data_IF_883654249315
#
_entry.id   IF_883654249315
#
_cell.length_a   1.000
_cell.length_b   1.000
_cell.length_c   1.000
_cell.angle_alpha   90.00
_cell.angle_beta   90.00
_cell.angle_gamma   90.00
#
_symmetry.space_group_name_H-M   'P 1'
#
loop_
_entity.id
_entity.type
_entity.pdbx_description
1 polymer ?
#
# COMPACT_ATOMS: atom_id res chain seq x y z
N UNK A 1 0.28 40.99 25.28
CA UNK A 1 -0.33 40.00 23.81
C UNK A 1 -1.67 40.06 23.71
N UNK A 2 -2.55 40.30 23.02
CA UNK A 2 -3.89 40.39 22.69
C UNK A 2 -3.96 38.53 22.48
N UNK A 3 -5.31 38.59 22.88
CA UNK A 3 -5.63 37.29 22.56
C UNK A 3 -5.70 36.33 20.89
N UNK A 4 -5.50 37.67 20.31
CA UNK A 4 -5.89 37.31 19.21
C UNK A 4 -4.49 37.02 18.13
N UNK A 5 -3.36 37.91 18.64
CA UNK A 5 -1.97 37.85 18.75
C UNK A 5 -1.63 36.50 18.92
N UNK A 6 -1.99 36.23 19.73
CA UNK A 6 -1.86 34.74 20.52
C UNK A 6 -2.66 33.39 19.57
N UNK A 7 -3.39 33.38 18.97
CA UNK A 7 -3.64 32.60 18.31
C UNK A 7 -3.38 32.93 16.56
N UNK A 8 -2.80 33.81 16.37
CA UNK A 8 -2.04 34.28 14.68
C UNK A 8 -0.95 33.31 14.89
N UNK A 9 -0.15 33.97 16.29
CA UNK A 9 1.45 32.91 16.52
C UNK A 9 1.32 31.10 16.66
N UNK A 10 -0.49 30.71 17.50
CA UNK A 10 -0.21 29.33 17.21
C UNK A 10 -1.00 28.89 15.51
N UNK A 11 -1.44 29.65 14.73
CA UNK A 11 -1.84 28.84 13.50
C UNK A 11 -0.71 28.86 12.97
N UNK A 12 0.53 30.34 12.79
CA UNK A 12 1.92 30.12 12.36
C UNK A 12 2.51 28.67 12.91
N UNK A 13 2.12 27.95 14.05
CA UNK A 13 2.89 26.95 14.81
C UNK A 13 2.80 26.00 13.93
N UNK A 14 1.23 25.84 14.32
CA UNK A 14 0.50 24.78 13.59
C UNK A 14 1.02 23.82 12.19
N UNK A 15 1.18 25.11 11.09
CA UNK A 15 1.59 25.86 10.12
C UNK A 15 2.94 24.58 9.86
N UNK A 16 3.46 25.31 10.86
CA UNK A 16 5.33 25.34 10.52
C UNK A 16 5.73 23.51 11.13
N UNK A 17 4.75 23.05 11.86
CA UNK A 17 4.42 21.62 12.07
C UNK A 17 3.97 20.55 11.38
N UNK A 18 3.02 20.85 10.39
CA UNK A 18 2.77 20.22 9.13
C UNK A 18 3.78 19.64 8.16
N UNK A 19 3.88 18.98 7.86
CA UNK A 19 4.82 18.00 6.40
C UNK A 19 4.00 18.66 5.33
N UNK A 20 4.59 19.45 4.34
CA UNK A 20 4.17 20.10 3.32
C UNK A 20 3.52 18.19 2.25
N UNK A 21 4.44 17.62 2.79
CA UNK A 21 4.09 16.59 1.59
C UNK A 21 3.30 15.64 1.72
N UNK A 22 2.39 15.69 3.08
CA UNK A 22 1.18 14.66 4.31
C UNK A 22 0.40 15.47 3.97
N UNK A 23 0.19 16.86 4.37
CA UNK A 23 -0.24 17.65 5.00
C UNK A 23 -0.70 19.28 4.27
N UNK A 24 -0.66 19.20 3.04
CA UNK A 24 -0.24 20.51 2.18
C UNK A 24 -1.37 21.75 2.44
N UNK A 25 -2.27 20.72 2.04
CA UNK A 25 -3.98 21.74 2.57
C UNK A 25 -4.37 22.04 4.03
N UNK A 26 -3.47 21.34 4.98
CA UNK A 26 -3.87 22.13 6.42
C UNK A 26 -2.94 23.15 6.58
N UNK A 27 -1.87 22.91 6.16
CA UNK A 27 -0.65 23.83 6.27
C UNK A 27 -1.08 25.22 5.42
N UNK A 28 -1.66 25.30 4.54
CA UNK A 28 -2.06 26.18 3.51
C UNK A 28 -3.11 26.82 4.31
N UNK A 29 -3.97 26.30 5.00
CA UNK A 29 -5.63 26.91 5.56
C UNK A 29 -4.75 27.50 6.86
N UNK A 30 -3.74 27.08 7.93
CA UNK A 30 -3.53 27.73 8.77
C UNK A 30 -2.70 29.30 8.74
N UNK A 31 -2.14 28.99 7.75
CA UNK A 31 -1.15 29.95 7.16
C UNK A 31 -2.35 31.28 6.61
N UNK A 32 -2.75 30.85 5.93
CA UNK A 32 -4.00 32.05 5.30
C UNK A 32 -5.07 32.50 6.26
N UNK A 33 -4.89 31.43 7.40
CA UNK A 33 -5.86 32.00 8.18
C UNK A 33 -5.46 32.98 9.25
N UNK A 34 -4.15 33.00 9.68
CA UNK A 34 -3.31 33.39 10.27
C UNK A 34 -3.15 35.22 9.57
N UNK A 35 -2.87 34.78 8.30
CA UNK A 35 -2.85 36.10 7.59
C UNK A 35 -4.29 36.99 7.66
N UNK A 36 -4.79 36.32 7.06
CA UNK A 36 -6.34 36.93 7.38
C UNK A 36 -6.62 37.65 8.57
N UNK A 37 -6.31 37.15 9.58
CA UNK A 37 -6.88 37.52 10.95
C UNK A 37 -5.70 39.24 11.59
N UNK A 38 -4.63 38.92 10.43
CA UNK A 38 -3.75 39.71 10.92
C UNK A 38 -4.31 41.49 10.05
N UNK A 39 -4.62 41.04 8.99
CA UNK A 39 -5.42 41.80 7.96
C UNK A 39 -7.03 42.49 9.04
N UNK A 40 -7.06 41.88 9.76
CA UNK A 40 -8.54 42.26 10.58
C UNK A 40 -8.25 42.81 11.69
N UNK A 41 -9.20 44.43 11.75
CA UNK A 41 -8.79 45.29 13.11
C UNK A 41 -9.68 44.41 13.76
N UNK A 42 -9.30 43.23 14.50
CA UNK A 42 -9.71 42.37 15.75
C UNK A 42 -8.99 42.51 17.10
N UNK A 43 -9.41 42.71 18.31
CA UNK A 43 -9.07 42.70 19.82
C UNK A 43 -9.22 41.80 20.25
N UNK A 44 -9.95 41.09 20.08
CA UNK A 44 -10.94 40.02 21.09
C UNK A 44 -10.58 38.24 19.89
N UNK A 45 -10.82 37.09 21.18
CA UNK A 45 -11.02 35.75 20.42
C UNK A 45 -12.49 35.68 20.27
N UNK A 46 -13.56 36.34 20.79
CA UNK A 46 -14.86 36.20 20.39
C UNK A 46 -14.68 37.13 19.29
N UNK A 47 -14.50 38.41 19.20
CA UNK A 47 -14.50 39.25 17.95
C UNK A 47 -13.79 38.32 16.52
N UNK A 48 -13.06 37.85 16.45
CA UNK A 48 -12.29 36.74 15.53
C UNK A 48 -13.19 35.29 15.69
N UNK A 49 -13.81 34.65 16.92
CA UNK A 49 -14.59 33.82 16.11
C UNK A 49 -15.96 33.88 15.48
N UNK A 50 -16.68 35.31 15.83
CA UNK A 50 -17.43 35.63 15.26
C UNK A 50 -17.61 36.10 13.69
N UNK A 51 -16.27 36.81 13.20
CA UNK A 51 -16.39 37.13 12.24
C UNK A 51 -15.61 35.83 11.22
N UNK A 52 -15.21 35.37 11.73
CA UNK A 52 -14.97 33.80 10.75
C UNK A 52 -15.84 32.83 10.46
N UNK A 53 -17.24 32.78 11.27
CA UNK A 53 -18.38 32.25 10.87
C UNK A 53 -18.84 32.41 9.30
N UNK A 54 -18.73 33.55 8.82
CA UNK A 54 -19.52 33.87 7.27
C UNK A 54 -17.87 34.02 6.82
N UNK A 55 -16.94 33.37 6.84
CA UNK A 55 -15.30 32.93 5.89
C UNK A 55 -15.69 31.69 5.52
N UNK A 56 -14.67 31.71 4.13
CA UNK A 56 -14.44 30.40 3.87
C UNK A 56 -13.63 29.35 4.96
N UNK A 57 -12.69 30.19 6.35
CA UNK A 57 -12.37 29.48 7.43
C UNK A 57 -13.20 28.82 8.57
N UNK A 58 -14.59 29.02 8.45
CA UNK A 58 -15.34 28.74 9.14
C UNK A 58 -15.50 26.83 9.48
N UNK A 59 -15.25 26.61 8.01
CA UNK A 59 -15.35 25.14 8.01
C UNK A 59 -13.82 24.75 6.82
N UNK A 60 -13.15 25.51 7.46
CA UNK A 60 -11.75 25.33 6.28
C UNK A 60 -11.06 24.55 6.75
N UNK A 61 -11.11 24.33 8.23
CA UNK A 61 -9.57 23.26 8.84
C UNK A 61 -10.36 22.37 8.64
N UNK A 62 -11.70 21.76 8.50
CA UNK A 62 -12.03 20.64 8.60
C UNK A 62 -11.55 19.90 6.46
N UNK A 63 -12.28 21.15 5.88
CA UNK A 63 -12.35 20.86 4.75
C UNK A 63 -10.82 20.63 3.83
N UNK A 64 -9.88 21.14 4.96
CA UNK A 64 -8.39 20.69 4.56
C UNK A 64 -7.45 19.33 5.23
N UNK A 65 -8.21 18.82 6.33
CA UNK A 65 -8.27 17.64 6.82
C UNK A 65 -8.29 16.60 5.74
N UNK A 66 -9.74 16.60 4.98
CA UNK A 66 -10.73 15.75 4.51
C UNK A 66 -9.30 15.62 3.02
N UNK A 67 -9.46 16.98 2.30
CA UNK A 67 -8.11 17.20 0.96
C UNK A 67 -6.85 16.36 1.28
N UNK A 68 -6.01 16.60 2.56
CA UNK A 68 -4.90 16.26 2.81
C UNK A 68 -5.44 14.68 3.14
N UNK A 69 -6.63 14.34 3.52
CA UNK A 69 -6.91 12.68 3.29
C UNK A 69 -7.06 11.74 2.30
N UNK A 70 -7.25 12.96 1.46
CA UNK A 70 -7.60 11.92 -0.07
C UNK A 70 -6.23 12.18 -0.56
N UNK A 71 -5.67 13.33 -0.53
CA UNK A 71 -3.89 13.01 -1.06
C UNK A 71 -3.40 12.47 -0.82
N UNK A 72 -3.17 12.15 0.31
CA UNK A 72 -3.04 10.76 0.96
C UNK A 72 -3.08 9.36 0.35
N UNK A 73 -4.49 9.14 -0.19
CA UNK A 73 -5.06 7.90 -1.00
C UNK A 73 -4.81 8.07 -2.42
N UNK A 74 -4.75 9.35 -2.96
CA UNK A 74 -3.95 9.09 -4.19
C UNK A 74 -2.10 9.19 -4.58
N UNK A 75 -1.41 9.74 -3.45
CA UNK A 75 -0.14 9.05 -3.54
C UNK A 75 -0.24 7.72 -3.06
N UNK A 76 -0.95 7.00 -2.56
CA UNK A 76 -0.67 5.55 -1.80
C UNK A 76 -1.49 4.57 -3.08
N UNK A 77 -1.99 5.32 -3.65
CA UNK A 77 -2.79 4.56 -4.85
C UNK A 77 -1.72 4.30 -6.52
N UNK A 78 -1.09 5.84 -6.29
CA UNK A 78 0.32 5.89 -7.80
C UNK A 78 1.16 5.39 -7.08
N UNK A 79 1.78 4.84 -5.53
CA UNK A 79 2.62 3.63 -5.37
C UNK A 79 2.68 2.63 -5.81
N UNK A 80 1.43 2.50 -5.19
CA UNK A 80 0.68 0.75 -5.39
C UNK A 80 0.45 0.48 -6.99
N UNK A 81 0.35 1.59 -7.93
CA UNK A 81 0.39 1.45 -9.57
C UNK A 81 -1.29 0.93 -9.37
N UNK A 82 -2.13 1.36 -9.14
CA UNK A 82 -3.50 1.47 -8.78
C UNK A 82 -4.35 2.58 -9.72
N UNK A 83 -4.45 2.40 -10.73
CA UNK A 83 -4.47 3.92 -11.76
C UNK A 83 -5.96 4.58 -12.05
N UNK A 84 -6.64 3.27 -11.71
CA UNK A 84 -8.37 3.52 -11.76
C UNK A 84 -8.53 3.95 -10.14
N UNK A 85 -7.73 3.36 -9.31
CA UNK A 85 -8.51 4.02 -8.07
C UNK A 85 -7.59 5.54 -7.97
N UNK A 86 -6.77 5.72 -7.97
CA UNK A 86 -5.70 7.06 -8.00
C UNK A 86 -6.67 8.30 -9.09
N UNK A 87 -7.49 7.71 -10.04
CA UNK A 87 -8.46 8.56 -11.06
C UNK A 87 -9.59 8.61 -10.18
N UNK A 88 -9.69 7.93 -9.55
CA UNK A 88 -11.33 8.17 -8.33
C UNK A 88 -10.96 8.91 -7.59
N UNK A 89 -9.96 9.01 -7.01
CA UNK A 89 -9.85 10.04 -5.73
C UNK A 89 -9.27 11.19 -6.28
N UNK A 90 -8.48 11.28 -7.11
CA UNK A 90 -8.38 12.51 -7.88
C UNK A 90 -9.79 13.41 -8.20
N UNK A 91 -10.39 11.95 -8.51
CA UNK A 91 -12.28 13.22 -8.88
C UNK A 91 -12.45 13.39 -7.44
N UNK A 92 -12.08 13.20 -6.82
CA UNK A 92 -12.75 12.77 -5.11
C UNK A 92 -12.70 14.01 -4.74
N UNK A 93 -10.95 14.93 -5.02
CA UNK A 93 -10.71 15.33 -4.59
C UNK A 93 -11.03 16.76 -5.07
N UNK A 94 -10.66 16.96 -6.35
CA UNK A 94 -11.39 18.24 -7.44
C UNK A 94 -12.97 18.26 -6.84
N UNK A 95 -13.74 17.67 -6.44
CA UNK A 95 -15.04 17.55 -6.38
C UNK A 95 -15.26 17.98 -4.64
N UNK A 96 -15.03 17.82 -3.93
CA UNK A 96 -14.72 18.18 -2.37
C UNK A 96 -13.70 19.34 -2.79
N UNK A 97 -13.42 20.02 -3.22
CA UNK A 97 -12.32 21.10 -3.39
C UNK A 97 -13.33 22.42 -4.35
N UNK A 98 -14.68 22.12 -4.92
CA UNK A 98 -15.47 22.40 -5.34
C UNK A 98 -16.69 22.85 -5.23
N UNK A 99 -17.47 21.22 -3.91
CA UNK A 99 -18.23 22.02 -4.03
C UNK A 99 -17.95 22.20 -2.53
N UNK A 100 -16.95 22.20 -1.88
CA UNK A 100 -17.22 21.73 -0.37
C UNK A 100 -17.80 21.44 0.21
N UNK A 101 -17.13 21.11 1.79
CA UNK A 101 -17.89 19.92 2.81
C UNK A 101 -19.43 19.88 2.78
N UNK A 102 -19.75 20.91 3.41
CA UNK A 102 -21.20 21.15 2.85
C UNK A 102 -22.37 20.13 2.36
N UNK A 103 -21.93 20.47 0.87
CA UNK A 103 -22.20 20.33 -0.32
C UNK A 103 -21.71 18.56 -0.54
N UNK A 104 -20.79 18.43 -0.79
CA UNK A 104 -20.41 17.16 -0.81
C UNK A 104 -20.09 16.28 -0.13
N UNK A 105 -19.28 16.45 1.17
CA UNK A 105 -18.73 15.19 2.15
C UNK A 105 -19.94 14.26 2.78
N UNK A 106 -21.09 14.70 3.04
CA UNK A 106 -22.41 14.09 3.49
C UNK A 106 -23.46 13.65 2.02
N UNK A 107 -22.81 13.42 0.63
CA UNK A 107 -23.83 13.81 -0.37
C UNK A 107 -23.98 12.07 -0.72
N UNK A 108 -24.82 11.29 -1.12
CA UNK A 108 -24.59 10.16 -1.90
C UNK A 108 -23.77 9.90 -2.73
N UNK A 109 -23.50 10.94 -3.49
CA UNK A 109 -22.15 11.24 -4.36
C UNK A 109 -20.59 10.56 -3.29
N UNK A 110 -20.44 11.05 -2.33
CA UNK A 110 -19.41 10.86 -1.61
C UNK A 110 -19.12 9.80 -1.22
N UNK A 111 -20.20 9.00 -0.56
CA UNK A 111 -20.72 7.59 -0.45
C UNK A 111 -20.57 7.07 -1.19
N UNK A 112 -20.97 6.77 -2.78
CA UNK A 112 -20.57 6.20 -3.90
C UNK A 112 -19.58 6.01 -4.02
N UNK A 113 -18.94 7.11 -4.21
CA UNK A 113 -17.11 6.90 -5.03
C UNK A 113 -16.62 6.20 -3.76
N UNK A 114 -16.71 6.58 -2.30
CA UNK A 114 -16.15 5.40 -1.72
C UNK A 114 -15.77 4.32 -1.29
N UNK A 115 -17.02 3.70 -1.61
CA UNK A 115 -17.57 2.14 -2.04
C UNK A 115 -17.04 2.18 -3.27
N UNK A 116 -17.47 2.65 -4.18
CA UNK A 116 -16.84 2.40 -5.50
C UNK A 116 -14.94 2.20 -5.56
N UNK A 117 -13.93 3.14 -4.64
CA UNK A 117 -12.95 3.08 -4.60
C UNK A 117 -12.15 1.82 -3.35
N UNK A 118 -13.54 1.36 -2.94
CA UNK A 118 -12.58 -0.14 -1.70
C UNK A 118 -13.23 -1.11 -2.75
N UNK A 119 -14.04 -1.06 -3.34
CA UNK A 119 -14.54 -2.51 -4.06
C UNK A 119 -13.03 -2.22 -5.11
N UNK A 120 -12.58 -1.34 -5.85
CA UNK A 120 -11.34 -1.44 -6.90
C UNK A 120 -10.39 -2.03 -6.35
N UNK A 121 -10.02 -1.23 -4.82
CA UNK A 121 -8.49 -1.69 -3.87
C UNK A 121 -8.53 -2.66 -3.38
N UNK A 122 -9.52 -3.46 -2.94
CA UNK A 122 -10.07 -4.97 -3.11
C UNK A 122 -9.71 -6.08 -3.82
N UNK A 123 -10.36 -5.71 -5.24
CA UNK A 123 -10.30 -6.00 -6.22
C UNK A 123 -8.76 -6.37 -6.53
N UNK A 124 -7.87 -4.68 -6.71
CA UNK A 124 -6.19 -5.19 -6.68
C UNK A 124 -5.96 -5.90 -5.48
N UNK A 125 -6.13 -5.72 -4.78
CA UNK A 125 -5.62 -6.53 -3.20
C UNK A 125 -5.68 -8.21 -3.72
N UNK A 126 -6.63 -8.61 -3.80
CA UNK A 126 -7.16 -10.55 -4.60
C UNK A 126 -6.51 -10.67 -5.59
N UNK A 127 -6.42 -9.65 -6.38
CA UNK A 127 -5.45 -10.13 -7.63
C UNK A 127 -4.13 -9.99 -7.39
N UNK A 128 -3.45 -9.42 -6.40
CA UNK A 128 -2.28 -9.18 -6.12
C UNK A 128 -1.61 -10.69 -5.43
N UNK A 129 -2.55 -10.93 -4.31
CA UNK A 129 -2.50 -12.00 -3.57
C UNK A 129 -2.72 -13.14 -4.56
N UNK A 130 -3.71 -13.26 -5.51
CA UNK A 130 -3.35 -14.63 -6.58
C UNK A 130 -2.38 -14.90 -6.84
N UNK A 131 -1.93 -13.65 -7.53
CA UNK A 131 -0.58 -14.31 -8.07
C UNK A 131 0.47 -14.08 -7.71
N UNK A 132 0.49 -13.86 -6.04
CA UNK A 132 1.61 -13.91 -5.22
C UNK A 132 1.36 -16.06 -4.80
N UNK A 133 0.46 -16.36 -4.65
CA UNK A 133 -0.29 -17.50 -4.98
C UNK A 133 0.24 -18.05 -5.85
N UNK A 134 -0.06 -18.15 -7.02
CA UNK A 134 0.47 -18.11 -8.89
C UNK A 134 2.04 -18.55 -8.12
N UNK A 135 2.71 -17.57 -8.17
CA UNK A 135 3.96 -17.32 -7.96
C UNK A 135 4.59 -17.97 -6.98
N UNK A 136 4.33 -18.22 -5.73
CA UNK A 136 4.91 -19.06 -5.14
C UNK A 136 4.55 -21.10 -5.23
N UNK A 137 3.45 -21.00 -5.96
CA UNK A 137 3.67 -22.59 -6.49
C UNK A 137 4.15 -23.44 -7.46
N UNK A 138 4.68 -22.06 -8.34
CA UNK A 138 5.45 -22.16 -9.49
C UNK A 138 7.12 -22.52 -8.44
N UNK A 139 7.24 -22.16 -7.60
CA UNK A 139 8.85 -21.86 -7.23
C UNK A 139 8.94 -23.00 -5.95
N UNK A 140 7.69 -23.78 -5.91
CA UNK A 140 7.40 -25.18 -5.06
C UNK A 140 7.54 -26.04 -6.06
N UNK A 141 6.91 -25.82 -7.11
CA UNK A 141 6.65 -27.42 -8.04
C UNK A 141 8.22 -27.44 -8.68
N UNK A 142 8.61 -26.75 -8.70
CA UNK A 142 9.94 -26.53 -9.59
C UNK A 142 10.91 -26.79 -8.22
N UNK A 143 10.70 -26.23 -7.44
CA UNK A 143 12.34 -27.01 -6.23
C UNK A 143 11.74 -28.05 -5.81
N UNK A 144 10.67 -28.55 -5.18
CA UNK A 144 10.54 -29.65 -4.46
C UNK A 144 10.83 -30.86 -4.83
N UNK A 145 11.11 -31.90 -4.27
CA UNK A 145 11.28 -33.03 -4.85
C UNK A 145 10.35 -34.28 -4.68
N UNK A 146 9.46 -33.74 -3.65
CA UNK A 146 8.78 -34.68 -3.03
C UNK A 146 7.77 -34.85 -3.94
N UNK A 147 7.49 -36.06 -4.07
CA UNK A 147 6.24 -36.01 -5.00
C UNK A 147 4.57 -35.94 -4.61
N UNK A 148 4.42 -35.93 -3.23
CA UNK A 148 3.13 -35.74 -2.31
C UNK A 148 2.65 -33.82 -2.42
N UNK A 149 4.29 -33.78 -2.22
CA UNK A 149 4.23 -31.79 -1.81
C UNK A 149 3.94 -31.27 -3.04
N UNK A 150 4.53 -31.93 -4.47
CA UNK A 150 4.59 -31.30 -5.57
C UNK A 150 3.47 -31.34 -6.08
N UNK A 151 2.59 -32.80 -5.80
CA UNK A 151 1.04 -32.51 -6.36
C UNK A 151 0.05 -32.04 -5.88
N UNK A 152 0.89 -31.42 -4.07
CA UNK A 152 -0.49 -30.38 -3.90
C UNK A 152 -0.22 -29.01 -4.12
N UNK A 153 1.15 -28.60 -4.39
CA UNK A 153 1.55 -27.45 -4.97
C UNK A 153 0.88 -27.43 -6.21
N UNK A 154 0.67 -28.34 -7.07
CA UNK A 154 -0.32 -28.38 -8.45
C UNK A 154 -1.35 -28.09 -8.19
N UNK A 155 -2.32 -29.12 -7.20
CA UNK A 155 -4.02 -28.17 -6.57
C UNK A 155 -4.02 -26.40 -6.47
N UNK A 156 -3.17 -26.57 -5.77
CA UNK A 156 -2.83 -25.10 -5.11
C UNK A 156 -2.64 -24.10 -6.18
N UNK A 157 -2.05 -24.23 -7.34
CA UNK A 157 -1.58 -23.61 -8.36
C UNK A 157 -3.02 -23.65 -9.14
N UNK A 158 -3.55 -24.39 -9.90
CA UNK A 158 -4.75 -24.84 -10.17
C UNK A 158 -6.10 -23.68 -10.07
N UNK A 159 -6.19 -23.99 -8.29
CA UNK A 159 -7.30 -23.46 -7.67
C UNK A 159 -6.56 -21.94 -7.74
N UNK A 160 -5.39 -21.58 -7.35
CA UNK A 160 -4.85 -20.32 -7.87
C UNK A 160 -5.66 -19.30 -9.42
N UNK A 161 -5.53 -20.07 -10.50
CA UNK A 161 -5.79 -19.93 -11.67
C UNK A 161 -7.28 -19.59 -12.02
N UNK A 162 -8.13 -20.69 -11.22
CA UNK A 162 -9.39 -20.71 -10.91
C UNK A 162 -9.87 -19.59 -10.34
N UNK A 163 -9.41 -18.98 -9.20
CA UNK A 163 -9.62 -17.90 -8.09
C UNK A 163 -9.81 -16.29 -9.25
N UNK A 164 -8.49 -16.44 -10.19
CA UNK A 164 -8.95 -15.59 -11.20
C UNK A 164 -9.36 -15.08 -12.10
N UNK A 165 -9.59 -16.92 -12.79
CA UNK A 165 -10.98 -16.16 -13.42
C UNK A 165 -12.14 -16.50 -13.36
N UNK A 166 -12.41 -16.36 -11.79
CA UNK A 166 -13.73 -16.22 -11.02
C UNK A 166 -13.92 -14.70 -11.05
N UNK A 167 -12.13 -13.93 -10.99
CA UNK A 167 -12.61 -12.05 -11.07
C UNK A 167 -12.39 -11.79 -12.41
N UNK A 168 -12.70 -12.69 -13.51
CA UNK A 168 -12.34 -11.63 -14.87
C UNK A 168 -11.37 -11.56 -15.25
N UNK A 169 -10.55 -12.13 -14.82
CA UNK A 169 -9.00 -11.42 -14.67
C UNK A 169 -8.23 -13.03 -15.73
N UNK A 170 -7.17 -12.23 -16.62
CA UNK A 170 -6.76 -13.36 -17.03
C UNK A 170 -4.98 -12.95 -17.17
N UNK A 171 -4.26 -14.50 -16.80
CA UNK A 171 -2.71 -14.45 -16.08
C UNK A 171 -1.95 -13.67 -17.11
N UNK A 172 -2.32 -13.42 -18.32
CA UNK A 172 -1.78 -12.53 -19.54
C UNK A 172 -2.07 -11.31 -18.85
N UNK A 173 -3.06 -10.87 -18.49
CA UNK A 173 -3.30 -9.60 -18.15
C UNK A 173 -2.66 -8.91 -16.77
N UNK A 174 -2.39 -9.86 -15.90
CA UNK A 174 -1.67 -9.37 -14.69
C UNK A 174 -0.14 -9.43 -15.34
N UNK A 175 0.28 -10.20 -15.87
CA UNK A 175 2.27 -9.80 -16.21
C UNK A 175 2.45 -9.10 -17.26
N UNK A 176 1.46 -8.36 -17.82
CA UNK A 176 1.30 -7.38 -18.43
C UNK A 176 2.11 -5.83 -17.72
N UNK A 177 1.35 -5.86 -16.60
CA UNK A 177 1.61 -4.95 -15.38
C UNK A 177 2.37 -4.71 -14.60
N UNK A 178 3.52 -4.22 -14.74
CA UNK A 178 4.85 -4.34 -13.69
C UNK A 178 4.66 -3.92 -12.38
N UNK A 179 3.54 -3.82 -11.80
CA UNK A 179 3.20 -3.94 -10.16
C UNK A 179 3.20 -5.76 -9.96
N UNK A 180 2.28 -6.54 -10.86
CA UNK A 180 2.40 -7.81 -10.32
C UNK A 180 3.94 -8.17 -10.39
N UNK A 181 4.25 -8.24 -11.46
CA UNK A 181 5.38 -8.73 -11.79
C UNK A 181 6.90 -8.20 -10.83
N UNK A 182 6.81 -7.36 -10.47
CA UNK A 182 7.62 -6.46 -9.32
C UNK A 182 7.71 -7.40 -8.04
N UNK A 183 6.59 -8.15 -7.96
CA UNK A 183 6.44 -8.90 -6.68
C UNK A 183 7.17 -10.15 -6.35
N UNK A 184 7.36 -10.52 -7.37
CA UNK A 184 8.44 -11.68 -7.75
C UNK A 184 9.73 -11.50 -7.04
N UNK A 185 10.39 -10.14 -7.55
CA UNK A 185 11.76 -9.87 -7.19
C UNK A 185 12.50 -10.51 -8.34
N UNK A 186 12.18 -11.50 -9.72
CA UNK A 186 12.97 -11.84 -10.76
C UNK A 186 13.90 -10.89 -11.21
N UNK A 187 15.08 -11.38 -12.00
CA UNK A 187 15.32 -10.95 -13.21
C UNK A 187 14.17 -11.08 -14.60
N UNK A 188 14.38 -10.24 -15.34
CA UNK A 188 13.53 -10.61 -16.49
C UNK A 188 13.79 -11.80 -17.25
N UNK A 189 14.98 -12.49 -17.32
CA UNK A 189 15.03 -13.68 -17.67
C UNK A 189 13.75 -14.72 -16.28
N UNK A 190 14.08 -14.39 -15.57
CA UNK A 190 13.84 -15.67 -14.17
C UNK A 190 12.17 -14.79 -14.38
N UNK A 191 11.76 -13.91 -14.82
CA UNK A 191 9.86 -13.72 -15.15
C UNK A 191 9.39 -14.30 -16.31
N UNK A 192 10.63 -14.42 -17.56
CA UNK A 192 10.23 -15.22 -18.60
C UNK A 192 10.05 -16.78 -18.46
N UNK A 193 10.88 -17.67 -17.75
CA UNK A 193 10.89 -18.67 -17.15
C UNK A 193 9.42 -18.87 -16.40
N UNK A 194 9.41 -18.25 -15.39
CA UNK A 194 7.90 -17.55 -14.75
C UNK A 194 6.92 -18.20 -15.89
N UNK A 195 6.11 -17.07 -16.67
CA UNK A 195 5.71 -16.86 -17.77
C UNK A 195 5.46 -18.26 -18.35
N UNK A 196 6.85 -18.63 -19.27
CA UNK A 196 6.57 -19.53 -19.83
C UNK A 196 6.19 -20.74 -18.71
N UNK A 197 6.39 -20.89 -17.91
CA UNK A 197 6.24 -22.28 -16.95
C UNK A 197 4.45 -22.53 -16.92
N UNK A 198 3.64 -21.26 -16.62
CA UNK A 198 2.26 -21.00 -16.39
C UNK A 198 1.65 -21.40 -17.39
N UNK A 199 2.38 -20.69 -18.65
CA UNK A 199 1.33 -20.90 -20.15
C UNK A 199 1.91 -22.57 -20.68
N UNK A 200 2.91 -23.36 -19.90
CA UNK A 200 2.78 -24.82 -20.62
C UNK A 200 2.10 -25.36 -19.75
N UNK A 201 1.88 -24.76 -18.43
CA UNK A 201 1.14 -25.57 -17.13
C UNK A 201 -0.52 -25.64 -17.64
N UNK A 202 -0.94 -24.57 -17.96
CA UNK A 202 -2.32 -24.04 -18.76
C UNK A 202 -2.44 -25.07 -19.53
N UNK A 203 -1.81 -25.19 -20.49
CA UNK A 203 -2.26 -25.98 -22.03
C UNK A 203 -2.14 -27.10 -21.51
N UNK A 204 -1.36 -27.88 -20.84
CA UNK A 204 -0.87 -29.33 -20.84
C UNK A 204 -1.24 -29.85 -19.40
N UNK A 205 -1.18 -29.59 -18.41
CA UNK A 205 -1.67 -29.68 -17.09
C UNK A 205 0.14 -30.73 -16.60
N UNK A 206 0.90 -30.87 -17.72
CA UNK A 206 2.07 -31.39 -16.92
C UNK A 206 3.25 -30.36 -16.29
N UNK A 207 4.22 -30.10 -15.58
CA UNK A 207 4.92 -29.55 -14.59
C UNK A 207 6.91 -30.44 -14.65
N UNK A 208 7.40 -29.97 -15.39
CA UNK A 208 8.49 -29.88 -14.84
C UNK A 208 9.73 -30.09 -16.43
N UNK A 209 10.47 -28.91 -16.65
CA UNK A 209 11.56 -28.70 -17.34
C UNK A 209 12.75 -28.06 -16.01
N UNK A 210 13.81 -29.43 -16.06
CA UNK A 210 14.89 -29.19 -15.63
C UNK A 210 15.39 -27.79 -15.29
N UNK A 211 15.41 -26.95 -16.43
CA UNK A 211 15.59 -25.67 -16.66
C UNK A 211 15.10 -24.53 -15.61
N UNK A 212 13.80 -24.22 -14.67
CA UNK A 212 13.65 -23.69 -14.22
C UNK A 212 13.91 -23.91 -12.51
N UNK A 213 14.62 -25.25 -12.59
CA UNK A 213 15.00 -25.76 -10.79
C UNK A 213 16.45 -24.68 -10.89
N UNK A 214 17.03 -24.33 -12.22
CA UNK A 214 18.58 -24.24 -12.09
C UNK A 214 17.83 -22.65 -12.56
N UNK A 215 17.57 -21.99 -13.28
CA UNK A 215 17.11 -20.83 -12.84
C UNK A 215 16.54 -20.11 -11.37
N UNK A 216 15.78 -20.56 -11.11
CA UNK A 216 15.22 -20.59 -9.56
C UNK A 216 16.46 -20.53 -8.33
N UNK A 217 17.80 -21.44 -8.65
CA UNK A 217 18.86 -21.74 -7.73
C UNK A 217 19.61 -20.20 -8.42
N UNK A 218 19.60 -19.82 -9.80
CA UNK A 218 20.63 -18.29 -10.09
C UNK A 218 19.61 -17.13 -8.72
N UNK A 219 18.11 -17.29 -9.18
CA UNK A 219 17.60 -16.25 -8.46
C UNK A 219 17.97 -16.26 -7.07
N UNK A 220 17.49 -17.27 -6.44
CA UNK A 220 18.18 -17.48 -4.69
C UNK A 220 18.93 -16.99 -4.61
N UNK A 221 20.52 -17.40 -5.48
CA UNK A 221 21.95 -17.01 -5.22
C UNK A 221 21.91 -15.42 -5.36
N UNK A 222 21.25 -14.84 -6.23
CA UNK A 222 21.29 -13.35 -6.18
C UNK A 222 20.62 -12.47 -5.51
N UNK A 223 19.50 -13.12 -5.19
CA UNK A 223 18.87 -12.48 -4.17
C UNK A 223 19.75 -12.81 -2.60
N UNK A 224 20.36 -13.59 -2.49
CA UNK A 224 20.93 -13.86 -1.54
C UNK A 224 22.27 -12.92 -0.89
N UNK A 225 22.85 -12.93 -2.11
CA UNK A 225 23.96 -11.86 -2.45
C UNK A 225 23.41 -9.96 -2.35
N UNK A 226 22.21 -10.29 -3.02
CA UNK A 226 21.52 -8.75 -2.55
C UNK A 226 21.28 -8.59 -0.91
N UNK A 227 20.74 -9.48 -0.59
CA UNK A 227 20.84 -9.78 1.02
C UNK A 227 22.05 -9.19 1.72
N UNK A 228 23.13 -10.09 1.34
CA UNK A 228 24.04 -9.88 2.16
C UNK A 228 24.72 -8.52 1.77
N UNK A 229 24.61 -7.76 0.82
CA UNK A 229 25.44 -6.29 0.49
C UNK A 229 24.46 -5.26 1.07
N UNK A 230 22.78 -5.72 1.52
CA UNK A 230 22.35 -4.84 1.71
C UNK A 230 21.72 -5.20 3.18
N UNK A 231 22.65 -5.75 3.80
CA UNK A 231 22.18 -6.38 5.14
C UNK A 231 22.26 -5.29 6.48
N UNK A 232 23.02 -4.10 6.59
CA UNK A 232 22.84 -2.97 7.44
C UNK A 232 21.85 -2.35 6.97
N UNK A 233 21.31 -1.54 6.12
CA UNK A 233 20.25 -1.20 5.43
C UNK A 233 18.62 -2.13 5.81
N UNK A 234 18.95 -3.31 5.66
CA UNK A 234 17.43 -4.23 6.08
C UNK A 234 17.30 -3.92 8.00
N UNK A 235 18.79 -3.99 8.35
CA UNK A 235 18.50 -4.08 9.56
C UNK A 235 18.19 -2.49 10.64
N UNK A 236 18.47 -1.65 9.42
CA UNK A 236 18.49 -0.10 9.79
C UNK A 236 16.65 -0.21 9.73
N UNK A 237 15.85 -0.66 8.65
CA UNK A 237 14.75 -0.30 8.40
C UNK A 237 13.76 -1.58 9.39
N UNK A 238 14.46 -2.57 10.00
CA UNK A 238 13.77 -3.25 10.76
C UNK A 238 13.81 -3.04 12.00
N UNK A 239 14.62 -1.47 12.20
CA UNK A 239 14.67 -1.09 13.07
C UNK A 239 13.31 -0.07 13.54
N UNK A 240 13.58 0.36 13.24
CA UNK A 240 12.02 1.32 12.73
C UNK A 240 10.42 0.65 12.77
N UNK A 241 10.47 -0.51 12.09
CA UNK A 241 9.28 -1.34 12.55
C UNK A 241 9.50 -2.25 13.91
N UNK A 242 8.76 -1.42 14.89
CA UNK A 242 7.89 -1.76 16.33
C UNK A 242 7.17 -2.98 16.02
N UNK A 243 7.37 -3.89 15.70
CA UNK A 243 6.83 -5.20 15.68
C UNK A 243 6.87 -5.58 17.86
N UNK A 244 5.62 -5.71 18.34
CA UNK A 244 5.33 -6.34 19.68
C UNK A 244 5.93 -7.56 19.45
N UNK A 245 7.74 -7.88 18.76
CA UNK A 245 8.32 -9.27 19.18
C UNK A 245 7.83 -10.65 19.45
N UNK A 246 7.16 -11.58 19.37
CA UNK A 246 7.19 -12.71 19.53
C UNK A 246 8.83 -12.81 19.28
N UNK A 247 9.48 -13.26 20.10
CA UNK A 247 11.43 -13.98 20.14
C UNK A 247 10.66 -15.37 19.44
N UNK A 248 10.96 -15.72 18.35
CA UNK A 248 10.72 -17.13 17.53
C UNK A 248 12.46 -17.96 17.96
N UNK A 249 12.57 -19.30 18.66
CA UNK A 249 13.64 -19.71 18.39
C UNK A 249 13.71 -20.84 17.57
N UNK A 250 14.39 -20.37 16.31
CA UNK A 250 13.82 -21.84 15.27
C UNK A 250 15.14 -23.36 15.96
N UNK A 251 14.32 -23.89 16.11
CA UNK A 251 14.79 -25.60 16.11
C UNK A 251 14.92 -26.24 15.10
N UNK A 252 15.71 -27.89 14.83
CA UNK A 252 15.18 -28.35 13.92
C UNK A 252 14.36 -29.44 14.08
N UNK A 253 13.60 -29.05 12.85
CA UNK A 253 12.61 -29.78 12.95
C UNK A 253 12.81 -31.28 12.50
N UNK A 254 11.94 -32.21 12.94
CA UNK A 254 12.17 -33.79 13.08
C UNK A 254 12.12 -34.30 11.47
N UNK A 255 12.05 -33.38 10.34
CA UNK A 255 11.77 -33.58 8.99
C UNK A 255 13.16 -32.85 8.63
N UNK A 256 13.97 -33.68 7.87
CA UNK A 256 15.32 -33.64 7.35
C UNK A 256 15.85 -32.58 6.70
N UNK A 257 14.99 -31.51 6.22
CA UNK A 257 14.99 -29.98 5.85
C UNK A 257 13.80 -29.47 6.53
N UNK A 258 13.91 -28.96 8.03
CA UNK A 258 13.55 -27.89 8.50
C UNK A 258 13.88 -27.38 9.52
N UNK A 259 13.37 -26.08 9.92
CA UNK A 259 13.19 -25.72 11.42
C UNK A 259 12.13 -25.26 11.86
N UNK A 260 11.41 -25.74 12.98
CA UNK A 260 10.42 -25.54 13.40
C UNK A 260 10.46 -24.18 14.33
N UNK A 261 9.46 -22.80 14.09
CA UNK A 261 9.96 -21.97 15.11
C UNK A 261 8.98 -21.47 16.48
N UNK A 262 9.55 -21.97 17.73
CA UNK A 262 8.80 -22.15 18.99
C UNK A 262 8.84 -20.90 19.07
N UNK A 263 7.90 -19.61 19.70
CA UNK A 263 7.21 -18.67 20.33
C UNK A 263 7.69 -18.29 21.75
N UNK A 264 8.85 -17.85 21.87
CA UNK A 264 8.91 -17.31 23.07
C UNK A 264 8.36 -16.28 23.34
N UNK A 265 7.64 -16.50 24.44
CA UNK A 265 6.71 -15.09 25.43
C UNK A 265 7.51 -13.82 25.65
N UNK A 266 7.21 -12.81 25.65
CA UNK A 266 7.73 -11.36 24.94
C UNK A 266 8.62 -10.89 25.78
N UNK A 267 9.48 -11.05 25.64
CA UNK A 267 10.68 -10.02 26.12
C UNK A 267 10.63 -8.40 25.81
N UNK A 268 10.03 -7.71 26.87
CA UNK A 268 10.15 -6.48 27.10
C UNK A 268 11.37 -5.84 27.74
N UNK A 269 12.15 -5.45 26.56
CA UNK A 269 12.94 -4.58 26.58
C UNK A 269 12.74 -3.01 25.40
#
# INVERSE_FOLDING_TARGET
MTDVRKVITLNRLRAQMLDETISPAQKKYYLDLAQWLEQQNIQTAEEATHSIRNTPYYDGAALAKELDGIHLRIKAARELGFKDVEELYTKRYDKLLSKGLKEYAFSQEWIDGYNQAQKLITRHLQEKEIFARIFCNYVRIAIIPEQKQRQESIKNLNKALEDLEKLDVSFSELVCNKVFTQLTMTTEDGLKHFIDFIEKFQKSGIVVDTKDRDQLKKEQKRIGQWAKKNASKLMDVGKLEQWNRASCIAVPSENSVGYDFIAMKEVKG
#
